data_IF_450242079658
#
_entry.id   IF_450242079658
#
_cell.length_a   1.000
_cell.length_b   1.000
_cell.length_c   1.000
_cell.angle_alpha   90.00
_cell.angle_beta   90.00
_cell.angle_gamma   90.00
#
_symmetry.space_group_name_H-M   'P 1'
#
loop_
_entity.id
_entity.type
_entity.pdbx_description
1 polymer ?
#
# COMPACT_ATOMS: atom_id res chain seq x y z
N UNK A 1 -0.58 13.41 -9.30
CA UNK A 1 0.87 13.26 -10.18
C UNK A 1 0.22 12.28 -11.31
N UNK A 2 1.05 11.84 -12.47
CA UNK A 2 1.23 10.92 -13.19
C UNK A 2 2.30 9.98 -12.81
N UNK A 3 1.92 8.88 -13.22
CA UNK A 3 2.99 7.12 -12.78
C UNK A 3 4.43 6.93 -12.08
N UNK A 4 5.15 8.35 -13.57
CA UNK A 4 6.07 8.43 -13.08
C UNK A 4 6.66 8.93 -11.55
N UNK A 5 6.30 10.31 -11.63
CA UNK A 5 6.29 10.94 -10.56
C UNK A 5 5.94 10.21 -9.08
N UNK A 6 4.84 9.26 -8.96
CA UNK A 6 4.30 8.70 -8.26
C UNK A 6 5.31 7.71 -7.77
N UNK A 7 6.01 6.76 -8.77
CA UNK A 7 7.35 5.59 -8.72
C UNK A 7 8.56 6.51 -8.22
N UNK A 8 8.71 7.67 -8.57
CA UNK A 8 9.88 8.88 -7.94
C UNK A 8 9.87 9.08 -6.55
N UNK A 9 8.46 9.52 -6.16
CA UNK A 9 8.03 9.85 -4.76
C UNK A 9 8.34 8.29 -4.06
N UNK A 10 8.00 7.85 -4.33
CA UNK A 10 7.72 6.22 -3.27
C UNK A 10 9.75 6.61 -3.19
N UNK A 11 10.42 6.22 -4.12
CA UNK A 11 11.45 5.84 -3.85
C UNK A 11 12.36 6.95 -3.45
N UNK A 12 12.24 8.16 -3.20
CA UNK A 12 12.72 8.95 -2.21
C UNK A 12 12.37 9.13 -0.83
N UNK A 13 10.61 8.35 -0.59
CA UNK A 13 10.28 8.19 0.90
C UNK A 13 11.27 7.06 1.40
N UNK A 14 11.79 6.00 0.06
CA UNK A 14 12.28 5.13 1.10
C UNK A 14 13.86 5.26 0.92
N UNK A 15 14.26 6.12 0.61
CA UNK A 15 15.81 6.73 0.25
C UNK A 15 16.07 7.44 1.53
N UNK A 16 14.79 8.50 1.84
CA UNK A 16 15.35 9.42 2.96
C UNK A 16 14.63 8.88 4.67
N UNK A 17 13.92 7.51 4.64
CA UNK A 17 14.47 6.57 5.71
C UNK A 17 15.49 6.12 6.05
N UNK A 18 16.30 5.27 4.54
CA UNK A 18 17.68 5.30 4.34
C UNK A 18 18.53 6.00 5.30
N UNK A 19 18.72 6.71 4.62
CA UNK A 19 19.64 7.97 5.08
C UNK A 19 19.65 8.26 6.29
N UNK A 20 18.12 8.84 7.07
CA UNK A 20 18.07 8.82 8.55
C UNK A 20 18.45 7.80 9.86
N UNK A 21 18.33 6.39 8.99
CA UNK A 21 18.95 5.74 10.34
C UNK A 21 20.23 5.37 9.72
N UNK A 22 20.85 5.73 8.67
CA UNK A 22 22.56 5.27 8.03
C UNK A 22 23.06 6.61 8.92
N UNK A 23 22.82 7.67 9.83
CA UNK A 23 23.04 8.26 10.64
C UNK A 23 22.97 7.95 12.19
N UNK A 24 22.34 6.45 12.80
CA UNK A 24 21.62 5.87 13.68
C UNK A 24 22.14 4.53 13.63
N UNK A 25 23.53 4.44 13.11
CA UNK A 25 24.19 2.69 12.93
C UNK A 25 23.55 1.98 14.20
N UNK A 26 24.10 2.76 15.65
CA UNK A 26 24.14 2.12 16.88
C UNK A 26 22.81 1.62 17.37
N UNK A 27 21.88 2.10 17.05
CA UNK A 27 20.31 2.22 17.28
C UNK A 27 20.18 0.71 16.60
N UNK A 28 18.69 0.17 17.33
CA UNK A 28 18.31 -1.38 16.54
C UNK A 28 16.97 -0.87 16.01
N UNK A 29 16.56 -2.09 14.94
CA UNK A 29 15.25 -2.06 14.69
C UNK A 29 14.36 -1.70 15.68
N UNK A 30 14.48 -2.02 16.81
CA UNK A 30 13.12 -1.74 17.97
C UNK A 30 13.61 -0.44 18.89
N UNK A 31 14.95 0.33 18.34
CA UNK A 31 14.61 1.40 18.70
C UNK A 31 14.26 2.70 18.31
N UNK A 32 13.58 1.95 16.77
CA UNK A 32 13.00 3.15 15.91
C UNK A 32 11.48 2.18 16.09
N UNK A 33 11.06 1.52 17.01
CA UNK A 33 9.42 1.08 16.84
C UNK A 33 8.77 2.25 17.86
N UNK A 34 9.85 2.72 18.85
CA UNK A 34 9.65 3.51 20.49
C UNK A 34 9.44 5.15 20.17
N UNK A 35 8.24 5.32 19.86
CA UNK A 35 8.21 6.81 19.78
C UNK A 35 8.89 8.14 20.44
N UNK A 36 9.11 7.72 21.59
CA UNK A 36 10.01 8.46 22.43
C UNK A 36 11.65 8.33 22.06
N UNK A 37 12.27 6.97 22.17
CA UNK A 37 13.08 7.02 21.49
C UNK A 37 14.15 7.42 19.95
N UNK A 38 12.48 7.82 19.23
CA UNK A 38 12.99 8.09 17.51
C UNK A 38 13.86 9.27 17.37
N UNK A 39 14.72 9.06 16.62
CA UNK A 39 15.57 10.33 16.42
C UNK A 39 14.94 11.39 15.65
N UNK A 40 14.73 12.76 16.01
CA UNK A 40 14.55 13.73 14.97
C UNK A 40 14.43 13.90 13.57
N UNK A 41 15.74 13.29 13.20
CA UNK A 41 15.60 13.65 11.38
C UNK A 41 14.41 12.37 11.00
N UNK A 42 14.64 10.86 11.83
CA UNK A 42 13.71 10.08 11.83
C UNK A 42 12.36 10.75 11.63
N UNK A 43 11.86 11.07 12.72
CA UNK A 43 10.76 11.44 13.03
C UNK A 43 9.82 12.60 12.06
N UNK A 44 10.88 13.70 11.46
CA UNK A 44 10.85 14.45 10.35
C UNK A 44 10.59 13.72 8.84
N UNK A 45 11.56 12.91 8.36
CA UNK A 45 11.39 11.84 7.38
C UNK A 45 10.05 11.18 7.18
N UNK A 46 9.56 10.50 8.51
CA UNK A 46 7.81 10.43 8.84
C UNK A 46 6.77 10.93 8.36
N UNK A 47 6.94 12.30 8.96
CA UNK A 47 6.17 13.23 8.46
C UNK A 47 5.84 13.95 7.21
N UNK A 48 7.38 14.04 6.77
CA UNK A 48 7.07 13.88 5.00
C UNK A 48 7.06 13.09 4.72
N UNK A 49 6.95 12.26 4.66
CA UNK A 49 6.43 10.74 3.83
C UNK A 49 5.07 10.83 4.50
N UNK A 50 4.34 10.76 5.30
CA UNK A 50 2.64 10.97 5.93
C UNK A 50 2.29 11.88 4.62
N UNK A 51 2.61 13.13 4.48
CA UNK A 51 2.69 14.28 3.86
C UNK A 51 2.15 14.02 2.41
N UNK A 52 3.45 13.30 1.88
CA UNK A 52 3.50 12.72 0.41
C UNK A 52 2.32 11.22 -0.07
N UNK A 53 2.37 10.46 0.95
CA UNK A 53 1.74 9.30 1.28
C UNK A 53 0.11 10.16 0.92
N UNK A 54 -0.04 10.82 1.51
CA UNK A 54 -1.69 11.53 1.51
C UNK A 54 -1.96 12.51 0.18
N UNK A 55 -0.99 12.93 -0.24
CA UNK A 55 -0.68 13.54 -1.94
C UNK A 55 -1.02 12.44 -2.71
N UNK A 56 -0.63 11.31 -2.65
CA UNK A 56 -0.61 10.27 -3.60
C UNK A 56 -1.83 9.23 -3.59
N UNK A 57 -2.30 9.22 -2.04
CA UNK A 57 -3.36 8.27 -2.37
C UNK A 57 -4.75 9.09 -2.23
N UNK A 58 -5.01 10.65 -2.24
CA UNK A 58 -5.56 11.26 -2.58
C UNK A 58 -5.67 12.36 -3.13
N UNK A 59 -6.21 13.01 -4.41
CA UNK A 59 -5.61 14.03 -5.21
C UNK A 59 -5.92 15.32 -4.43
N UNK A 60 -6.20 15.23 -2.67
CA UNK A 60 -6.48 16.29 -1.81
C UNK A 60 -6.14 15.54 -0.35
N UNK A 61 -5.53 16.14 0.52
CA UNK A 61 -5.19 15.65 1.77
C UNK A 61 -7.02 15.29 2.26
N UNK A 62 -6.75 13.90 2.85
CA UNK A 62 -8.11 13.87 3.90
C UNK A 62 -8.58 15.31 4.76
N UNK A 63 -10.14 15.05 4.77
CA UNK A 63 -10.46 15.94 5.93
C UNK A 63 -10.48 15.32 7.30
N UNK A 64 -10.51 13.94 7.07
CA UNK A 64 -11.35 13.65 8.40
C UNK A 64 -11.08 11.84 8.38
N UNK A 65 -10.72 11.34 9.12
CA UNK A 65 -10.66 9.89 9.28
C UNK A 65 -11.21 8.84 8.71
N UNK A 66 -12.88 9.63 8.53
CA UNK A 66 -14.11 8.70 7.94
C UNK A 66 -13.93 8.27 6.32
N UNK A 67 -13.24 9.47 5.63
CA UNK A 67 -12.73 9.63 4.63
C UNK A 67 -11.95 8.89 3.86
N UNK A 68 -10.49 8.52 4.83
CA UNK A 68 -9.47 7.77 5.03
C UNK A 68 -10.35 6.32 4.69
N UNK A 69 -11.44 5.77 6.15
CA UNK A 69 -12.11 4.92 5.60
C UNK A 69 -12.77 4.06 4.69
N UNK A 70 -13.74 4.98 4.53
CA UNK A 70 -14.03 5.33 3.00
C UNK A 70 -13.62 4.86 1.66
N UNK A 71 -12.44 5.25 1.90
CA UNK A 71 -11.60 4.97 0.33
C UNK A 71 -10.70 3.33 0.47
N UNK A 72 -10.27 2.96 1.63
CA UNK A 72 -10.00 2.06 2.02
C UNK A 72 -10.78 0.83 2.19
N UNK A 73 -12.28 0.83 2.43
CA UNK A 73 -13.39 0.00 1.78
C UNK A 73 -13.47 -0.23 0.56
N UNK A 74 -13.49 0.84 -0.23
CA UNK A 74 -13.57 0.96 -1.69
C UNK A 74 -12.45 0.08 -2.65
N UNK A 75 -11.75 0.72 -2.08
CA UNK A 75 -10.19 -0.07 -2.84
C UNK A 75 -10.12 -1.78 -2.99
N UNK A 76 -10.61 -2.05 -1.10
CA UNK A 76 -10.47 -3.09 -0.98
C UNK A 76 -11.49 -4.12 -1.50
N UNK A 77 -12.97 -3.46 -1.96
CA UNK A 77 -13.95 -4.04 -2.50
C UNK A 77 -13.58 -4.13 -4.17
N UNK A 78 -13.28 -2.75 -4.36
CA UNK A 78 -12.47 -3.16 -5.78
C UNK A 78 -11.30 -4.58 -6.15
N UNK A 79 -10.70 -4.72 -5.59
CA UNK A 79 -9.33 -5.26 -5.27
C UNK A 79 -10.23 -7.13 -5.69
N UNK A 80 -10.90 -7.24 -4.65
CA UNK A 80 -11.64 -8.23 -4.05
C UNK A 80 -12.84 -8.80 -5.33
N UNK A 81 -13.32 -8.04 -6.05
CA UNK A 81 -14.17 -7.60 -7.09
C UNK A 81 -13.81 -8.36 -8.37
N UNK A 82 -12.53 -7.31 -8.55
CA UNK A 82 -11.63 -8.16 -9.86
C UNK A 82 -10.73 -9.52 -9.52
N UNK A 83 -10.33 -10.14 -8.61
CA UNK A 83 -10.25 -11.20 -8.20
C UNK A 83 -11.22 -12.39 -7.97
N UNK A 84 -12.55 -11.85 -8.13
CA UNK A 84 -13.65 -12.92 -8.61
C UNK A 84 -13.97 -13.09 -9.88
N UNK A 85 -13.93 -12.02 -10.78
CA UNK A 85 -13.95 -12.18 -12.13
C UNK A 85 -12.81 -12.73 -13.21
N UNK A 86 -11.69 -12.81 -12.39
CA UNK A 86 -10.33 -14.02 -12.57
C UNK A 86 -10.69 -15.22 -13.03
N UNK A 87 -11.71 -15.83 -11.47
CA UNK A 87 -11.96 -17.05 -11.40
C UNK A 87 -12.88 -17.35 -12.16
N UNK A 88 -13.79 -16.74 -12.81
CA UNK A 88 -15.02 -17.58 -13.41
C UNK A 88 -15.14 -17.58 -14.86
N UNK A 89 -13.42 -17.16 -15.57
CA UNK A 89 -13.35 -17.15 -17.19
C UNK A 89 -12.14 -18.63 -17.37
N UNK A 90 -12.14 -19.73 -16.35
CA UNK A 90 -11.95 -20.72 -16.30
C UNK A 90 -12.21 -22.22 -16.15
N UNK A 91 -13.68 -21.66 -16.50
CA UNK A 91 -14.48 -23.49 -16.50
C UNK A 91 -14.89 -23.75 -17.82
N UNK A 92 -13.93 -24.61 -18.31
CA UNK A 92 -14.58 -25.37 -19.93
C UNK A 92 -15.63 -25.84 -19.98
N UNK A 93 -16.70 -25.46 -20.48
CA UNK A 93 -17.91 -26.13 -20.28
C UNK A 93 -17.55 -27.77 -21.02
N UNK A 94 -18.04 -29.13 -20.67
CA UNK A 94 -17.59 -30.04 -21.79
C UNK A 94 -17.26 -31.30 -20.08
N UNK A 95 -18.73 -31.75 -19.61
CA UNK A 95 -18.80 -33.18 -19.64
C UNK A 95 -20.69 -33.77 -19.55
N UNK A 96 -21.11 -33.95 -20.42
CA UNK A 96 -21.92 -34.56 -20.95
C UNK A 96 -21.60 -36.21 -20.60
N UNK A 97 -21.56 -37.33 -19.84
CA UNK A 97 -21.26 -38.84 -19.97
C UNK A 97 -22.90 -38.96 -20.23
N UNK A 98 -23.62 -39.10 -21.08
CA UNK A 98 -24.28 -39.80 -21.45
C UNK A 98 -23.60 -41.57 -22.40
N UNK A 99 -23.46 -42.22 -22.06
CA UNK A 99 -22.98 -43.96 -22.24
C UNK A 99 -24.02 -44.66 -21.63
N UNK A 100 -25.36 -44.86 -21.83
CA UNK A 100 -26.05 -46.33 -21.90
C UNK A 100 -25.06 -47.21 -22.67
N UNK A 101 -24.62 -48.00 -21.73
CA UNK A 101 -24.24 -49.77 -22.21
C UNK A 101 -24.28 -51.13 -20.99
N UNK A 102 -25.13 -51.61 -20.63
CA UNK A 102 -24.80 -53.10 -20.90
C UNK A 102 -25.78 -53.34 -19.69
#
# INVERSE_FOLDING_TARGET
>A
MNPVEIEQAVSALGDERHRAREAHFSATIADFDDPEKLPANLREAHLRNAETLEHIDSDSRFKHDTDRLKKLFAMDTRMTAKEGDQKEATTPAGAQRAEAQA
#
